data_IF_074690575005
#
_entry.id   IF_074690575005
#
_cell.length_a   1.000
_cell.length_b   1.000
_cell.length_c   1.000
_cell.angle_alpha   90.00
_cell.angle_beta   90.00
_cell.angle_gamma   90.00
#
_symmetry.space_group_name_H-M   'P 1'
#
loop_
_entity.id
_entity.type
_entity.pdbx_description
1 polymer ?
#
# COMPACT_ATOMS: atom_id res chain seq x y z
N UNK A 1 -13.95 -7.97 -5.90
CA UNK A 1 -12.60 -7.81 -6.00
C UNK A 1 -11.86 -6.69 -5.33
N UNK A 2 -10.78 -6.41 -5.53
CA UNK A 2 -9.68 -5.34 -4.84
C UNK A 2 -9.75 -4.13 -5.39
N UNK A 3 -9.30 -3.48 -4.76
CA UNK A 3 -9.47 -1.74 -5.16
C UNK A 3 -8.24 -1.07 -4.59
N UNK A 4 -7.70 -0.48 -4.91
CA UNK A 4 -6.38 0.15 -4.52
C UNK A 4 -7.06 1.35 -3.68
N UNK A 5 -6.69 1.79 -2.34
CA UNK A 5 -7.36 2.94 -2.08
C UNK A 5 -5.99 3.91 -1.81
N UNK A 6 -4.71 3.62 -2.11
CA UNK A 6 -3.80 4.82 -2.40
C UNK A 6 -3.04 4.63 -3.26
N UNK A 7 -2.41 5.06 -4.28
CA UNK A 7 -1.82 5.52 -5.46
C UNK A 7 -0.51 4.32 -5.27
N UNK A 8 0.31 3.39 -5.99
CA UNK A 8 1.15 2.75 -5.48
C UNK A 8 2.82 3.67 -5.78
N UNK A 9 2.54 4.49 -6.47
CA UNK A 9 3.89 5.61 -6.30
C UNK A 9 3.79 6.70 -5.61
N UNK A 10 2.65 6.48 -4.15
CA UNK A 10 2.41 7.94 -3.49
C UNK A 10 3.92 8.33 -3.04
N UNK A 11 3.85 9.54 -2.52
CA UNK A 11 4.92 10.46 -2.10
C UNK A 11 5.72 10.61 -3.01
N UNK A 12 7.03 11.83 -3.13
CA UNK A 12 7.94 12.61 -4.03
C UNK A 12 9.01 11.19 -4.42
N UNK A 13 8.96 10.19 -3.94
CA UNK A 13 10.43 9.26 -4.31
C UNK A 13 10.28 8.66 -5.66
N UNK A 14 11.59 8.81 -6.35
CA UNK A 14 11.76 7.91 -7.43
C UNK A 14 11.43 6.63 -7.22
N UNK A 15 11.32 5.81 -8.25
CA UNK A 15 11.13 4.35 -7.94
C UNK A 15 12.57 3.33 -7.55
N UNK A 16 12.67 2.99 -6.61
CA UNK A 16 13.98 2.44 -5.88
C UNK A 16 14.81 3.22 -5.52
N UNK A 17 14.28 4.33 -4.90
CA UNK A 17 15.03 5.41 -4.13
C UNK A 17 14.04 5.46 -2.49
N UNK A 18 12.75 4.48 -2.53
CA UNK A 18 12.39 4.42 -0.96
C UNK A 18 12.37 3.01 -0.99
N UNK A 19 12.60 2.68 0.21
CA UNK A 19 12.62 0.69 0.58
C UNK A 19 11.51 0.69 1.04
N UNK A 20 10.68 1.06 1.87
CA UNK A 20 9.64 1.13 1.58
C UNK A 20 8.04 1.26 0.94
N UNK A 21 7.02 0.18 1.06
CA UNK A 21 6.04 1.12 0.27
C UNK A 21 4.64 0.19 1.01
N UNK A 22 3.88 0.99 1.15
CA UNK A 22 2.65 0.49 1.19
C UNK A 22 1.59 0.55 0.55
N UNK A 23 0.60 -0.86 0.63
CA UNK A 23 -0.12 -0.67 -0.38
C UNK A 23 -1.78 -0.71 0.46
N UNK A 24 -2.56 0.07 0.27
CA UNK A 24 -3.99 -0.48 1.37
C UNK A 24 -5.05 -0.26 -0.22
N UNK A 25 -5.34 -1.71 -0.13
CA UNK A 25 -6.66 -2.56 -0.55
C UNK A 25 -7.96 -2.33 0.05
N UNK A 26 -8.87 -1.66 -0.66
CA UNK A 26 -9.97 -2.64 -0.26
C UNK A 26 -11.13 -3.14 -0.94
N UNK A 27 -11.77 -4.31 -0.12
CA UNK A 27 -12.52 -5.30 -0.69
C UNK A 27 -13.86 -4.80 -1.34
N UNK A 28 -14.32 -5.14 -2.10
CA UNK A 28 -15.39 -5.05 -3.17
C UNK A 28 -16.45 -5.53 -3.14
N UNK A 29 -16.48 -6.57 -2.73
CA UNK A 29 -17.46 -8.06 -2.44
C UNK A 29 -18.51 -7.64 -1.66
N UNK A 30 -19.60 -7.61 -2.63
CA UNK A 30 -20.97 -7.50 -2.09
C UNK A 30 -21.27 -9.05 -1.34
N UNK A 31 -22.26 -8.74 -0.25
CA UNK A 31 -22.54 -10.34 0.50
C UNK A 31 -23.43 -11.14 -0.03
N UNK A 32 -24.09 -11.01 -0.99
CA UNK A 32 -24.84 -11.46 -1.60
C UNK A 32 -24.82 -12.09 -3.08
N UNK A 33 -23.43 -11.90 -3.55
CA UNK A 33 -23.16 -12.41 -4.89
C UNK A 33 -22.46 -13.24 -4.65
N UNK A 34 -23.52 -14.15 -5.74
CA UNK A 34 -22.25 -15.64 -5.79
C UNK A 34 -21.05 -15.44 -7.28
N UNK A 35 -21.76 -14.21 -7.90
CA UNK A 35 -20.76 -13.77 -9.10
C UNK A 35 -19.50 -13.78 -8.75
N UNK A 36 -18.60 -13.59 -9.02
CA UNK A 36 -17.17 -13.45 -8.90
C UNK A 36 -17.17 -11.91 -9.44
N UNK A 37 -16.76 -11.01 -8.37
CA UNK A 37 -16.63 -9.45 -8.25
C UNK A 37 -15.90 -8.90 -9.30
N UNK A 38 -16.43 -8.45 -10.01
CA UNK A 38 -15.45 -7.69 -11.14
C UNK A 38 -14.06 -6.60 -10.96
N UNK A 39 -13.34 -7.29 -11.60
CA UNK A 39 -11.98 -6.44 -11.63
C UNK A 39 -12.04 -4.94 -11.73
N UNK A 40 -11.27 -4.51 -10.67
CA UNK A 40 -11.24 -2.42 -10.80
C UNK A 40 -10.42 -2.42 -11.77
N UNK A 41 -10.78 -1.65 -13.05
CA UNK A 41 -10.16 -1.88 -13.98
C UNK A 41 -9.01 -0.89 -13.34
N UNK A 42 -9.35 0.44 -13.29
CA UNK A 42 -8.63 1.51 -12.85
C UNK A 42 -7.07 1.60 -11.45
N UNK A 43 -7.39 0.28 -10.71
CA UNK A 43 -6.71 -0.01 -9.65
C UNK A 43 -5.48 -1.11 -10.62
N UNK A 44 -5.84 -2.20 -11.80
CA UNK A 44 -4.92 -2.84 -12.44
C UNK A 44 -4.43 -1.73 -13.41
N UNK A 45 -4.86 -0.78 -13.66
CA UNK A 45 -3.88 0.11 -14.66
C UNK A 45 -2.98 0.88 -14.13
N UNK A 46 -3.07 1.30 -12.99
CA UNK A 46 -2.51 1.92 -11.84
C UNK A 46 -1.17 1.12 -11.37
N UNK A 47 -1.59 -0.22 -10.89
CA UNK A 47 -0.07 -1.39 -11.03
C UNK A 47 0.34 -1.40 -12.37
N UNK A 48 0.29 -1.41 -13.21
CA UNK A 48 0.64 -1.69 -14.62
C UNK A 48 1.78 -0.48 -14.70
N UNK A 49 1.31 0.51 -14.17
CA UNK A 49 1.59 1.91 -14.83
C UNK A 49 2.78 1.80 -13.72
N UNK A 50 3.23 1.28 -12.60
CA UNK A 50 3.73 1.51 -11.64
C UNK A 50 4.97 0.19 -11.64
N UNK A 51 4.47 -0.91 -12.08
CA UNK A 51 5.65 -2.02 -12.36
C UNK A 51 6.19 -1.49 -13.60
N UNK A 52 5.55 -0.72 -15.00
CA UNK A 52 6.48 -0.01 -15.85
C UNK A 52 7.81 0.71 -15.66
N UNK A 53 7.20 1.61 -14.52
CA UNK A 53 8.07 2.80 -13.74
C UNK A 53 9.18 1.95 -13.51
N UNK A 54 9.20 0.94 -12.57
CA UNK A 54 9.77 0.51 -11.99
C UNK A 54 10.99 -0.45 -13.16
N UNK A 55 10.07 -1.20 -13.86
CA UNK A 55 10.74 -1.70 -14.59
C UNK A 55 11.96 -0.85 -15.40
N UNK A 56 11.98 0.55 -16.14
CA UNK A 56 12.26 1.60 -16.56
C UNK A 56 13.38 2.09 -15.80
N UNK A 57 13.32 1.92 -14.25
CA UNK A 57 14.39 2.47 -13.66
C UNK A 57 15.21 1.37 -12.87
N UNK A 58 14.90 0.00 -13.41
CA UNK A 58 15.57 -1.31 -13.61
C UNK A 58 17.24 -0.76 -13.29
N UNK A 59 17.59 -0.03 -14.22
CA UNK A 59 18.95 0.39 -14.75
C UNK A 59 19.63 1.21 -13.65
N UNK A 60 18.91 2.17 -12.56
CA UNK A 60 19.05 2.90 -10.82
C UNK A 60 19.70 1.65 -9.95
N UNK A 61 21.20 1.81 -9.88
CA UNK A 61 21.27 1.18 -8.31
C UNK A 61 20.48 1.73 -7.37
N UNK A 62 20.19 0.60 -6.60
CA UNK A 62 19.62 0.87 -5.55
C UNK A 62 20.59 1.83 -4.60
N UNK A 63 19.89 2.67 -3.29
CA UNK A 63 20.65 3.58 -2.95
C UNK A 63 20.75 2.28 -1.60
N UNK A 64 21.93 2.22 -1.44
CA UNK A 64 22.15 1.70 -0.26
C UNK A 64 22.32 2.37 0.99
N UNK A 65 21.49 1.69 2.47
CA UNK A 65 21.14 2.16 3.58
C UNK A 65 21.63 1.99 4.33
N UNK A 66 22.11 1.92 5.79
CA UNK A 66 22.69 2.07 7.22
C UNK A 66 20.91 1.51 7.30
N UNK A 67 21.08 1.07 9.06
CA UNK A 67 19.93 0.58 9.84
C UNK A 67 18.94 1.87 10.34
N UNK A 68 19.88 2.94 10.40
CA UNK A 68 19.11 4.39 10.73
C UNK A 68 18.82 5.13 9.46
N UNK A 69 19.11 4.63 7.99
CA UNK A 69 18.60 5.56 7.21
C UNK A 69 17.29 4.64 6.87
N UNK A 70 17.09 3.35 6.87
CA UNK A 70 16.21 2.44 6.68
C UNK A 70 15.37 2.41 8.00
N UNK A 71 15.26 2.92 9.31
CA UNK A 71 14.39 3.20 10.05
C UNK A 71 13.45 4.73 9.91
N UNK A 72 14.43 6.01 9.36
CA UNK A 72 13.82 6.63 9.03
C UNK A 72 12.91 6.65 8.04
N UNK A 73 13.19 5.77 6.65
CA UNK A 73 12.95 5.61 5.95
C UNK A 73 11.00 5.03 6.34
N UNK A 74 10.91 4.23 6.97
CA UNK A 74 10.43 3.23 7.18
C UNK A 74 8.94 4.42 7.72
N UNK A 75 9.71 4.91 8.87
CA UNK A 75 9.05 6.25 9.71
C UNK A 75 8.20 6.95 8.91
N UNK A 76 8.74 7.55 7.48
CA UNK A 76 8.01 8.16 6.38
C UNK A 76 7.05 7.58 5.47
N UNK A 77 7.34 5.82 5.80
CA UNK A 77 6.48 5.54 5.02
C UNK A 77 5.31 5.14 5.92
N UNK A 78 4.97 5.26 7.31
CA UNK A 78 3.84 5.39 8.24
C UNK A 78 3.46 6.41 8.32
N UNK A 79 3.83 7.50 7.98
CA UNK A 79 3.22 8.50 8.09
C UNK A 79 2.49 9.04 7.01
N UNK A 80 2.93 8.59 6.01
CA UNK A 80 2.43 8.63 4.45
C UNK A 80 1.06 7.66 4.40
N UNK A 81 1.24 6.73 4.78
CA UNK A 81 0.47 5.71 5.07
C UNK A 81 -0.80 6.03 6.00
N UNK A 82 -0.67 6.85 7.36
CA UNK A 82 -1.46 7.36 7.99
C UNK A 82 -2.52 8.76 7.74
N UNK A 83 -1.36 9.21 6.79
CA UNK A 83 -2.51 10.92 6.15
C UNK A 83 -3.06 9.89 5.06
N UNK A 84 -2.80 8.97 4.83
CA UNK A 84 -3.89 8.43 3.69
C UNK A 84 -5.21 7.50 4.25
N UNK A 85 -4.74 6.61 5.23
CA UNK A 85 -5.83 6.11 6.31
C UNK A 85 -7.08 7.58 6.63
N UNK A 86 -6.54 8.24 7.43
CA UNK A 86 -6.66 9.55 7.85
C UNK A 86 -7.69 10.25 6.67
N UNK A 87 -7.28 10.04 5.57
CA UNK A 87 -8.30 11.04 4.73
C UNK A 87 -9.54 9.49 3.92
N UNK A 88 -9.07 8.32 4.46
CA UNK A 88 -10.24 7.51 3.88
C UNK A 88 -11.04 7.89 4.87
N UNK A 89 -11.10 8.31 6.44
CA UNK A 89 -12.37 8.41 7.20
C UNK A 89 -11.95 7.21 8.07
N UNK A 90 -10.62 6.29 8.13
CA UNK A 90 -10.36 5.26 8.87
C UNK A 90 -9.12 6.09 9.84
N UNK A 91 -9.12 5.21 11.16
CA UNK A 91 -8.18 5.83 12.26
C UNK A 91 -7.19 4.75 12.15
N UNK A 92 -5.64 4.94 12.18
CA UNK A 92 -4.53 4.02 12.19
C UNK A 92 -4.87 3.72 13.55
N UNK A 93 -5.52 4.01 14.82
CA UNK A 93 -5.13 3.70 16.02
C UNK A 93 -6.22 2.54 15.72
N UNK A 94 -7.44 2.71 15.02
CA UNK A 94 -8.31 1.67 14.84
C UNK A 94 -7.42 0.35 14.67
N UNK A 95 -7.40 0.47 13.26
CA UNK A 95 -6.47 -0.67 12.84
C UNK A 95 -5.21 -1.46 13.51
N UNK A 96 -4.43 -0.44 14.30
CA UNK A 96 -3.29 -1.06 15.27
C UNK A 96 -3.92 -1.85 16.07
N UNK A 97 -4.99 -1.19 16.57
CA UNK A 97 -5.92 -2.03 18.04
C UNK A 97 -6.11 -3.50 17.23
N UNK A 98 -6.39 -3.77 16.37
CA UNK A 98 -7.15 -4.90 15.57
C UNK A 98 -6.02 -5.95 16.02
N UNK A 99 -4.97 -5.47 15.77
CA UNK A 99 -3.64 -6.40 15.96
C UNK A 99 -3.68 -6.98 17.26
N UNK A 100 -4.34 -6.70 18.37
CA UNK A 100 -4.51 -7.12 19.68
C UNK A 100 -5.26 -8.26 20.15
N UNK A 101 -6.14 -8.45 19.29
CA UNK A 101 -7.29 -9.33 19.22
C UNK A 101 -7.61 -9.96 18.09
N UNK A 102 -6.88 -10.98 17.49
CA UNK A 102 -7.14 -11.40 16.52
C UNK A 102 -8.88 -11.88 16.25
N UNK A 103 -9.00 -10.12 15.90
CA UNK A 103 -10.53 -10.36 15.12
C UNK A 103 -10.47 -10.59 13.09
N UNK A 104 -11.22 -11.70 12.86
CA UNK A 104 -11.06 -11.99 11.45
C UNK A 104 -10.71 -10.39 10.82
N UNK A 105 -10.05 -10.33 9.98
CA UNK A 105 -8.80 -9.32 9.39
C UNK A 105 -10.26 -8.42 8.98
N UNK A 106 -10.41 -7.19 9.44
CA UNK A 106 -11.35 -6.19 9.17
C UNK A 106 -11.46 -6.32 7.42
N UNK A 107 -12.55 -7.07 7.56
CA UNK A 107 -13.03 -7.19 6.14
C UNK A 107 -13.22 -5.93 5.05
N UNK A 108 -12.00 -5.54 4.34
CA UNK A 108 -11.91 -4.84 3.30
C UNK A 108 -10.18 -4.33 3.37
N UNK A 109 -9.89 -3.90 4.59
CA UNK A 109 -8.26 -3.74 4.37
C UNK A 109 -7.14 -4.30 4.86
N UNK A 110 -6.28 -4.20 3.94
CA UNK A 110 -5.15 -4.74 3.90
C UNK A 110 -4.03 -3.69 3.63
N UNK A 111 -3.20 -4.26 4.56
CA UNK A 111 -1.82 -3.42 4.66
C UNK A 111 -0.82 -4.13 3.98
N UNK A 112 -0.09 -3.73 2.86
CA UNK A 112 1.39 -4.69 2.22
C UNK A 112 2.54 -3.60 2.05
N UNK A 113 3.24 -4.25 3.42
CA UNK A 113 5.09 -3.64 3.01
C UNK A 113 6.28 -4.69 2.29
N UNK A 114 6.24 -3.70 1.43
CA UNK A 114 7.55 -4.17 0.51
C UNK A 114 8.48 -3.50 0.81
N UNK A 115 9.53 -4.47 0.98
CA UNK A 115 10.86 -3.94 1.02
C UNK A 115 11.50 -4.15 -0.52
N UNK A 116 12.25 -2.90 -0.55
CA UNK A 116 13.24 -2.99 -2.08
C UNK A 116 14.36 -2.93 -1.70
#
# INVERSE_FOLDING_TARGET
>A
GWRLANHPLYGNFLPRQMPYRSLILSSCALPSSEAPAPVDITSLELIEQAQARYDAAAALAPIRMDSSALRDCAFVDVELLRATIESLGCSIKSLLNLNGRHPAPAPGVLSHHKEM
#
